data_IF_843610377608
#
_entry.id   IF_843610377608
#
_cell.length_a   1.000
_cell.length_b   1.000
_cell.length_c   1.000
_cell.angle_alpha   90.00
_cell.angle_beta   90.00
_cell.angle_gamma   90.00
#
_symmetry.space_group_name_H-M   'P 1'
#
loop_
_entity.id
_entity.type
_entity.pdbx_description
1 polymer ?
#
# COMPACT_ATOMS: atom_id res chain seq x y z
N UNK A 1 9.62 21.72 -2.17
CA UNK A 1 9.93 20.28 -1.02
C UNK A 1 10.93 19.58 -1.53
N UNK A 2 11.52 18.82 -0.48
CA UNK A 2 12.93 18.34 -0.97
C UNK A 2 13.19 17.27 -2.08
N UNK A 3 13.79 16.93 -3.05
CA UNK A 3 13.75 16.61 -4.02
C UNK A 3 14.02 15.20 -4.06
N UNK A 4 13.77 14.48 -3.15
CA UNK A 4 13.46 13.03 -2.37
C UNK A 4 13.04 12.27 -3.37
N UNK A 5 13.33 11.23 -3.84
CA UNK A 5 12.65 10.29 -5.04
C UNK A 5 12.52 8.63 -4.01
N UNK A 6 11.00 9.03 -3.75
CA UNK A 6 10.78 7.53 -3.69
C UNK A 6 11.37 6.24 -4.13
N UNK A 7 11.35 5.84 -5.49
CA UNK A 7 11.97 4.92 -5.92
C UNK A 7 13.48 4.45 -5.61
N UNK A 8 14.27 5.76 -5.21
CA UNK A 8 15.62 5.83 -4.52
C UNK A 8 15.40 5.29 -3.01
N UNK A 9 14.64 5.78 -2.52
CA UNK A 9 14.27 5.25 -1.02
C UNK A 9 14.00 3.55 -0.92
N UNK A 10 13.30 3.20 -1.89
CA UNK A 10 12.89 1.63 -1.69
C UNK A 10 13.90 0.51 -2.27
N UNK A 11 14.90 1.18 -3.02
CA UNK A 11 15.72 -0.13 -3.31
C UNK A 11 16.45 -0.68 -2.36
N UNK A 12 17.18 0.07 -1.88
CA UNK A 12 17.68 -0.80 -0.23
C UNK A 12 16.78 -1.74 0.31
N UNK A 13 15.66 -1.15 0.63
CA UNK A 13 14.55 -2.28 1.38
C UNK A 13 14.52 -3.08 0.31
N UNK A 14 14.05 -2.93 -1.25
CA UNK A 14 13.82 -4.18 -1.88
C UNK A 14 15.15 -5.31 -2.07
N UNK A 15 16.42 -4.58 -2.19
CA UNK A 15 17.76 -5.68 -1.60
C UNK A 15 17.75 -6.54 -0.66
N UNK A 16 17.03 -5.85 0.37
CA UNK A 16 17.11 -6.32 1.74
C UNK A 16 15.81 -7.82 1.57
N UNK A 17 14.42 -6.95 0.90
CA UNK A 17 13.25 -8.54 0.42
C UNK A 17 14.41 -9.57 -0.43
N UNK A 18 15.11 -9.22 -1.32
CA UNK A 18 15.47 -10.46 -2.07
C UNK A 18 16.76 -11.04 -1.58
N UNK A 19 17.39 -10.68 -0.92
CA UNK A 19 18.66 -11.12 -0.28
C UNK A 19 18.11 -12.11 0.99
N UNK A 20 17.27 -11.63 1.87
CA UNK A 20 16.95 -12.59 2.51
C UNK A 20 15.35 -13.59 2.29
N UNK A 21 15.33 -14.14 0.79
CA UNK A 21 13.66 -13.96 0.50
C UNK A 21 13.45 -15.49 1.08
N UNK A 22 14.69 -16.73 1.18
CA UNK A 22 14.20 -17.57 1.87
C UNK A 22 14.05 -17.28 3.57
N UNK A 23 14.60 -16.55 4.25
CA UNK A 23 14.12 -16.46 5.40
C UNK A 23 12.89 -15.98 5.99
N UNK A 24 12.46 -15.38 4.25
CA UNK A 24 11.15 -14.52 4.74
C UNK A 24 9.83 -15.24 4.01
N UNK A 25 10.73 -16.84 3.46
CA UNK A 25 9.68 -17.44 2.92
C UNK A 25 8.92 -16.79 1.68
N UNK A 26 9.76 -16.22 0.91
CA UNK A 26 9.20 -15.29 -0.54
C UNK A 26 10.16 -16.67 -1.77
N UNK A 27 9.09 -16.50 -2.16
CA UNK A 27 9.83 -17.16 -4.07
C UNK A 27 10.16 -15.96 -4.74
N UNK A 28 11.19 -16.06 -5.77
CA UNK A 28 11.67 -15.32 -6.62
C UNK A 28 12.03 -16.42 -8.31
N UNK A 29 10.97 -14.86 -8.89
CA UNK A 29 11.38 -15.90 -10.78
C UNK A 29 11.42 -14.13 -11.57
N UNK A 30 12.10 -14.69 -12.56
CA UNK A 30 12.24 -13.69 -13.42
C UNK A 30 10.70 -13.47 -14.56
N UNK A 31 10.81 -12.71 -15.10
CA UNK A 31 9.76 -12.57 -16.30
C UNK A 31 10.92 -12.41 -17.75
N UNK A 32 10.18 -12.61 -18.71
CA UNK A 32 10.74 -12.77 -20.45
C UNK A 32 11.74 -11.90 -20.24
N UNK A 33 11.44 -9.98 -20.24
CA UNK A 33 12.75 -9.16 -20.30
C UNK A 33 13.51 -9.36 -18.71
N UNK A 34 13.10 -9.74 -18.05
CA UNK A 34 13.96 -9.58 -16.71
C UNK A 34 13.75 -8.69 -15.39
N UNK A 35 12.26 -8.81 -15.15
CA UNK A 35 11.90 -7.85 -14.24
C UNK A 35 12.11 -9.19 -12.96
N UNK A 36 12.11 -9.37 -11.73
CA UNK A 36 11.95 -9.56 -10.55
C UNK A 36 10.88 -9.62 -10.37
N UNK A 37 10.02 -11.20 -10.10
CA UNK A 37 8.95 -11.37 -9.79
C UNK A 37 9.02 -12.17 -8.44
N UNK A 38 8.70 -11.11 -7.01
CA UNK A 38 8.42 -11.94 -5.92
C UNK A 38 7.03 -11.98 -5.89
N UNK A 39 7.08 -13.83 -5.59
CA UNK A 39 6.10 -14.04 -4.96
C UNK A 39 6.38 -13.89 -3.14
N UNK A 40 4.50 -13.10 -2.26
CA UNK A 40 4.94 -13.37 -1.29
C UNK A 40 3.72 -14.02 -0.66
N UNK A 41 2.84 -14.98 -1.64
CA UNK A 41 1.64 -14.97 -0.91
C UNK A 41 0.79 -16.01 -1.88
N UNK A 42 1.07 -16.63 -3.07
CA UNK A 42 0.56 -17.13 -4.43
C UNK A 42 0.86 -18.52 -4.29
N UNK A 43 2.02 -19.29 -4.06
CA UNK A 43 2.71 -20.26 -4.09
C UNK A 43 3.62 -20.44 -2.86
N UNK A 44 4.38 -19.03 -2.55
CA UNK A 44 5.23 -18.85 -1.12
C UNK A 44 4.08 -18.26 0.37
N UNK A 45 4.71 -19.06 1.20
CA UNK A 45 4.08 -19.05 2.40
C UNK A 45 4.44 -17.58 2.86
N UNK A 46 5.07 -16.56 2.67
CA UNK A 46 5.58 -15.56 3.35
C UNK A 46 5.43 -15.72 4.51
N UNK A 47 5.54 -14.07 5.26
CA UNK A 47 5.30 -14.31 7.04
C UNK A 47 5.16 -12.84 7.36
N UNK A 48 4.67 -12.46 8.27
CA UNK A 48 3.92 -11.12 8.67
C UNK A 48 5.46 -10.34 8.60
N UNK A 49 7.12 -10.56 9.08
CA UNK A 49 8.17 -9.50 8.96
C UNK A 49 8.20 -9.42 7.46
N UNK A 50 7.73 -10.32 6.25
CA UNK A 50 8.26 -9.80 4.96
C UNK A 50 6.54 -8.92 4.45
N UNK A 51 5.46 -8.98 5.23
CA UNK A 51 4.79 -7.98 4.96
C UNK A 51 4.68 -6.76 5.64
N UNK A 52 5.40 -6.64 6.83
CA UNK A 52 5.63 -5.61 7.40
C UNK A 52 7.03 -4.99 6.14
N UNK A 53 7.99 -5.29 5.85
CA UNK A 53 8.87 -5.14 4.80
C UNK A 53 8.29 -4.71 3.86
N UNK A 54 7.30 -4.85 2.47
CA UNK A 54 6.46 -4.67 1.86
C UNK A 54 5.29 -3.49 1.96
N UNK A 55 5.23 -3.38 3.30
CA UNK A 55 4.33 -1.98 4.09
C UNK A 55 5.49 -1.08 3.49
N UNK A 56 6.47 -1.02 4.14
CA UNK A 56 7.73 -0.11 4.25
C UNK A 56 7.88 0.09 2.56
N UNK A 57 7.94 -0.54 1.77
CA UNK A 57 7.94 -0.55 0.68
C UNK A 57 6.71 0.23 -0.14
N UNK A 58 5.91 -0.27 0.16
CA UNK A 58 4.58 0.30 -0.43
C UNK A 58 4.91 1.83 -0.18
N UNK A 59 5.05 2.20 1.21
CA UNK A 59 5.44 3.77 1.69
C UNK A 59 6.50 4.50 1.25
N UNK A 60 6.95 3.89 0.01
CA UNK A 60 8.13 4.66 -0.87
C UNK A 60 9.77 4.74 -0.24
N UNK A 61 9.50 3.97 1.21
CA UNK A 61 10.79 4.11 1.98
C UNK A 61 10.53 5.50 3.18
N UNK A 62 9.66 6.00 3.31
CA UNK A 62 9.63 7.41 3.68
C UNK A 62 8.31 7.03 4.92
N UNK A 63 8.05 5.71 5.23
CA UNK A 63 7.15 5.06 6.39
C UNK A 63 8.04 3.86 6.63
N UNK A 64 8.09 4.31 8.08
CA UNK A 64 8.47 3.08 9.38
C UNK A 64 7.27 2.42 9.69
N UNK A 65 7.31 0.80 9.63
CA UNK A 65 6.44 -0.18 10.03
C UNK A 65 6.66 -1.08 11.30
N UNK A 66 5.89 -1.25 12.62
CA UNK A 66 6.16 -2.23 13.39
C UNK A 66 5.47 -2.99 13.81
N UNK A 67 5.55 -3.98 14.76
CA UNK A 67 4.57 -5.13 14.44
C UNK A 67 4.55 -5.03 15.91
N UNK A 68 3.28 -4.96 16.92
CA UNK A 68 3.18 -5.20 18.79
C UNK A 68 2.10 -5.88 18.46
N UNK A 69 2.59 -6.45 20.21
CA UNK A 69 1.07 -7.58 20.52
C UNK A 69 0.39 -5.96 21.69
N UNK A 70 -0.86 -5.82 21.69
CA UNK A 70 -1.90 -4.83 22.35
C UNK A 70 -2.55 -5.17 22.81
N UNK A 71 -3.72 -4.18 24.25
CA UNK A 71 -4.76 -4.40 24.18
C UNK A 71 -6.06 -3.67 23.61
N UNK A 72 -5.65 -3.00 22.81
CA UNK A 72 -6.70 -1.81 21.92
C UNK A 72 -7.36 -3.41 21.24
N UNK A 73 -7.38 -3.94 20.57
CA UNK A 73 -8.74 -4.97 20.51
C UNK A 73 -8.61 -6.38 21.22
N UNK A 74 -9.30 -6.43 22.01
CA UNK A 74 -9.46 -7.83 23.20
C UNK A 74 -9.37 -9.49 22.30
N UNK A 75 -9.99 -9.06 21.51
CA UNK A 75 -10.09 -10.70 20.37
C UNK A 75 -8.73 -10.95 19.52
N UNK A 76 -7.84 -9.43 19.31
CA UNK A 76 -7.16 -9.64 18.33
C UNK A 76 -5.57 -8.67 18.57
N UNK A 77 -4.85 -9.49 18.93
CA UNK A 77 -3.74 -8.25 20.09
C UNK A 77 -2.70 -8.11 19.25
N UNK A 78 -2.53 -8.74 18.08
CA UNK A 78 -1.61 -8.36 17.19
C UNK A 78 -2.07 -7.05 16.54
N UNK A 79 -1.24 -6.17 16.86
CA UNK A 79 -0.98 -4.63 15.57
C UNK A 79 -0.50 -4.23 14.93
N UNK A 80 -0.63 -3.84 13.57
CA UNK A 80 0.24 -3.37 13.00
C UNK A 80 0.30 -1.54 13.38
N UNK A 81 2.00 -1.14 13.30
CA UNK A 81 1.96 0.62 13.54
C UNK A 81 3.03 1.30 12.69
N UNK A 82 2.40 2.24 11.79
CA UNK A 82 2.76 2.27 11.21
C UNK A 82 2.62 4.57 10.79
N UNK A 83 4.17 4.71 10.68
CA UNK A 83 4.59 6.16 11.10
C UNK A 83 5.12 6.73 9.86
N UNK A 84 5.01 8.07 9.31
CA UNK A 84 5.63 8.69 8.63
C UNK A 84 5.92 10.56 8.96
N UNK A 85 7.09 10.51 8.67
CA UNK A 85 7.72 12.33 8.93
C UNK A 85 7.20 12.88 7.16
N UNK A 86 6.71 12.51 6.50
CA UNK A 86 5.92 12.93 5.37
C UNK A 86 5.03 12.08 4.41
N UNK A 87 4.24 11.88 5.40
CA UNK A 87 2.87 11.44 5.35
C UNK A 87 2.23 11.39 3.92
N UNK A 88 1.86 12.89 3.28
CA UNK A 88 1.17 12.81 2.35
C UNK A 88 2.01 11.82 0.76
N UNK A 89 3.45 12.00 0.70
CA UNK A 89 4.10 11.84 -0.12
C UNK A 89 4.24 10.17 -0.26
N UNK A 90 4.81 9.70 1.10
CA UNK A 90 4.21 8.34 1.40
C UNK A 90 3.20 8.01 1.62
N UNK A 91 2.05 8.25 1.84
CA UNK A 91 0.67 7.27 1.92
C UNK A 91 0.20 7.49 0.13
N UNK A 92 0.00 8.78 0.19
CA UNK A 92 -0.97 9.59 -1.60
C UNK A 92 -0.17 8.77 -2.70
N UNK A 93 1.35 9.79 -2.66
CA UNK A 93 2.32 9.16 -3.22
C UNK A 93 3.44 8.30 -3.88
N UNK A 94 2.88 6.98 -3.01
CA UNK A 94 3.35 6.10 -3.02
C UNK A 94 2.71 4.61 -2.61
N UNK A 95 1.97 4.88 -1.25
CA UNK A 95 1.34 3.43 -0.82
C UNK A 95 0.22 3.04 -1.79
N UNK A 96 -0.81 4.31 -1.76
CA UNK A 96 -2.11 4.07 -2.31
C UNK A 96 -1.84 3.29 -3.55
N UNK A 97 -3.48 2.52 -3.51
CA UNK A 97 -3.56 1.92 -4.56
C UNK A 97 -4.59 2.55 -5.77
N UNK A 98 -3.94 3.46 -6.39
CA UNK A 98 -4.86 4.66 -7.31
C UNK A 98 -4.45 3.21 -9.18
N UNK A 99 -3.34 2.99 -9.11
CA UNK A 99 -2.96 2.81 -10.36
C UNK A 99 -3.73 1.79 -11.24
N UNK A 100 -4.35 1.52 -11.78
CA UNK A 100 -5.58 0.52 -12.55
C UNK A 100 -4.93 -0.21 -13.59
N UNK A 101 -4.20 -1.03 -13.77
CA UNK A 101 -4.04 -1.29 -14.13
C UNK A 101 -4.61 -2.95 -15.09
N UNK A 102 -4.94 -2.74 -16.27
CA UNK A 102 -5.88 -4.05 -16.49
C UNK A 102 -5.30 -4.80 -18.40
N UNK A 103 -5.53 -5.93 -18.53
CA UNK A 103 -5.36 -6.63 -19.66
C UNK A 103 -6.71 -7.49 -20.00
N UNK A 104 -7.30 -7.41 -20.95
CA UNK A 104 -8.37 -8.00 -21.82
C UNK A 104 -7.77 -8.89 -23.48
N UNK A 105 -7.92 -10.28 -23.08
CA UNK A 105 -7.10 -9.91 -24.86
C UNK A 105 -8.06 -11.86 -24.89
N UNK A 106 -9.12 -12.04 -25.94
CA UNK A 106 -9.72 -12.66 -26.02
C UNK A 106 -10.64 -13.62 -24.50
N UNK A 107 -10.24 -14.35 -24.77
CA UNK A 107 -10.78 -14.85 -22.98
C UNK A 107 -9.79 -14.96 -21.98
N UNK A 108 -8.93 -14.36 -21.77
CA UNK A 108 -7.31 -14.16 -21.32
C UNK A 108 -7.91 -12.69 -20.41
N UNK A 109 -8.19 -12.44 -19.17
CA UNK A 109 -8.40 -11.02 -18.68
C UNK A 109 -7.45 -11.02 -17.39
N UNK A 110 -6.99 -9.89 -16.80
CA UNK A 110 -6.16 -9.48 -15.68
C UNK A 110 -6.53 -7.93 -15.31
N UNK A 111 -7.19 -7.87 -14.13
CA UNK A 111 -7.06 -6.59 -13.63
C UNK A 111 -6.35 -6.36 -12.46
N UNK A 112 -5.52 -5.47 -12.05
CA UNK A 112 -5.27 -5.31 -10.37
C UNK A 112 -5.08 -3.81 -10.42
N UNK A 113 -4.87 -3.25 -8.82
CA UNK A 113 -4.58 -2.03 -8.54
C UNK A 113 -3.18 -2.39 -8.07
N UNK A 114 -2.03 -1.03 -8.99
CA UNK A 114 -0.62 -1.08 -8.39
C UNK A 114 -1.32 -0.34 -7.53
N UNK A 115 -0.13 -0.64 -6.32
CA UNK A 115 0.56 0.47 -4.83
C UNK A 115 1.96 0.59 -5.58
N UNK A 116 2.18 1.25 -5.13
CA UNK A 116 4.15 1.45 -4.24
C UNK A 116 4.83 2.73 -5.31
N UNK A 117 5.86 2.96 -5.40
CA UNK A 117 6.57 4.15 -5.62
C UNK A 117 6.67 4.36 -7.20
N UNK A 118 6.54 3.08 -7.71
CA UNK A 118 5.50 3.06 -9.59
C UNK A 118 5.25 4.26 -10.18
N UNK A 119 4.42 4.61 -9.05
CA UNK A 119 3.32 4.71 -9.56
C UNK A 119 3.64 6.98 -9.64
N UNK A 120 4.73 7.36 -8.96
CA UNK A 120 5.38 8.51 -8.79
C UNK A 120 6.16 8.57 -10.03
N UNK A 121 6.33 7.25 -10.96
CA UNK A 121 7.71 8.04 -12.25
C UNK A 121 6.18 7.99 -13.19
N UNK A 122 5.01 6.97 -12.98
CA UNK A 122 4.12 6.74 -14.48
C UNK A 122 3.28 8.20 -14.01
N UNK A 123 3.15 8.24 -13.41
CA UNK A 123 2.10 10.19 -13.44
C UNK A 123 0.85 9.73 -14.11
N UNK A 124 -0.27 8.55 -13.97
CA UNK A 124 -0.73 8.45 -14.85
C UNK A 124 -2.43 8.72 -14.17
N UNK A 125 -1.97 9.18 -12.14
CA UNK A 125 -3.18 9.94 -11.63
C UNK A 125 -3.37 10.85 -11.42
N UNK A 126 -4.31 11.89 -11.04
CA UNK A 126 -4.96 12.92 -11.04
C UNK A 126 -4.01 13.67 -9.69
N UNK A 127 -3.97 12.87 -8.54
CA UNK A 127 -3.88 12.71 -6.91
C UNK A 127 -2.34 13.64 -7.50
N UNK A 128 -1.59 13.15 -8.38
CA UNK A 128 -0.06 13.76 -8.45
C UNK A 128 -0.09 15.32 -8.58
N UNK A 129 -0.95 15.59 -9.11
CA UNK A 129 -1.36 17.23 -9.62
C UNK A 129 -1.23 17.80 -8.18
N UNK A 130 -1.93 17.49 -7.11
CA UNK A 130 -2.22 17.80 -6.31
C UNK A 130 -1.53 17.66 -4.75
N UNK A 131 -0.86 16.43 -4.83
CA UNK A 131 0.97 16.47 -4.10
C UNK A 131 1.95 17.61 -4.86
N UNK A 132 1.84 17.43 -6.15
CA UNK A 132 2.98 18.37 -6.89
C UNK A 132 4.24 17.58 -6.80
N UNK A 133 3.93 16.35 -7.14
CA UNK A 133 5.35 15.55 -6.79
C UNK A 133 5.54 14.30 -8.41
N UNK A 134 6.33 14.19 -8.69
CA UNK A 134 6.94 13.22 -9.56
C UNK A 134 8.34 12.93 -9.14
N UNK A 135 8.15 11.38 -9.67
CA UNK A 135 9.66 11.01 -9.45
C UNK A 135 10.68 10.55 -10.59
N UNK A 136 11.94 10.47 -10.11
CA UNK A 136 12.36 10.23 -11.43
C UNK A 136 13.98 9.31 -11.11
N UNK A 137 14.07 7.87 -10.99
CA UNK A 137 14.80 7.34 -10.87
C UNK A 137 14.81 5.93 -11.97
N UNK A 138 16.01 5.08 -12.02
CA UNK A 138 16.23 4.56 -13.03
C UNK A 138 15.46 2.85 -13.14
N UNK A 139 14.98 2.79 -11.83
CA UNK A 139 14.80 1.30 -11.22
C UNK A 139 12.92 1.69 -10.44
N UNK A 140 12.46 0.68 -10.36
CA UNK A 140 11.05 0.64 -9.35
C UNK A 140 10.45 -0.46 -8.95
N UNK A 141 9.49 -0.71 -8.47
CA UNK A 141 8.46 -1.66 -7.47
C UNK A 141 7.12 -1.41 -7.78
N UNK A 142 6.87 -2.30 -8.27
CA UNK A 142 4.98 -2.33 -8.28
C UNK A 142 4.99 -3.16 -7.38
N UNK A 143 3.53 -3.19 -6.57
CA UNK A 143 2.96 -4.07 -5.35
C UNK A 143 1.49 -4.21 -6.05
N UNK A 144 1.16 -5.66 -6.51
CA UNK A 144 0.19 -5.59 -6.86
C UNK A 144 -0.43 -6.89 -5.93
N UNK A 145 -2.22 -6.45 -5.36
CA UNK A 145 -2.99 -7.35 -4.53
C UNK A 145 -3.69 -8.76 -5.60
N UNK A 146 -2.83 -9.25 -5.80
CA UNK A 146 -3.51 -10.59 -7.07
C UNK A 146 -3.15 -11.99 -6.62
N UNK A 147 -3.66 -12.84 -6.87
CA UNK A 147 -3.67 -14.07 -6.64
C UNK A 147 -3.03 -15.07 -7.65
N UNK A 148 -2.83 -14.20 -9.00
CA UNK A 148 -1.55 -15.08 -9.85
C UNK A 148 -1.10 -14.01 -10.70
N UNK A 149 0.23 -14.29 -11.07
CA UNK A 149 1.39 -14.12 -11.61
C UNK A 149 0.65 -12.65 -12.95
N UNK A 150 1.13 -11.41 -13.20
CA UNK A 150 0.57 -10.81 -14.02
C UNK A 150 1.10 -11.11 -15.29
N UNK A 151 0.18 -10.91 -16.47
CA UNK A 151 0.86 -11.47 -18.06
C UNK A 151 1.90 -10.26 -18.14
N UNK A 152 2.74 -10.67 -19.34
CA UNK A 152 4.29 -10.06 -19.57
C UNK A 152 3.55 -8.45 -20.31
N UNK A 153 2.31 -8.16 -20.93
CA UNK A 153 1.83 -7.11 -21.62
C UNK A 153 1.58 -6.32 -20.10
N UNK A 154 1.26 -6.53 -18.69
CA UNK A 154 1.18 -6.07 -17.66
C UNK A 154 2.06 -5.32 -17.78
N UNK A 155 3.73 -6.07 -17.42
CA UNK A 155 4.42 -5.89 -17.45
C UNK A 155 5.42 -4.57 -18.16
N UNK A 156 5.47 -5.46 -19.80
CA UNK A 156 5.52 -4.11 -20.27
C UNK A 156 4.95 -2.71 -20.49
N UNK A 157 3.51 -2.81 -20.08
CA UNK A 157 2.62 -1.78 -19.63
C UNK A 157 3.46 -0.28 -18.09
N UNK A 158 3.77 -1.32 -17.35
CA UNK A 158 4.34 -0.77 -16.45
C UNK A 158 6.00 -0.51 -16.43
N UNK A 159 6.76 -1.21 -17.33
CA UNK A 159 7.95 -0.50 -17.81
C UNK A 159 7.53 0.58 -18.69
N UNK A 160 6.81 0.44 -19.94
CA UNK A 160 6.57 2.01 -20.59
C UNK A 160 6.19 2.77 -19.93
N UNK A 161 5.20 2.77 -19.01
CA UNK A 161 4.80 4.15 -18.43
C UNK A 161 5.32 4.46 -17.70
N UNK A 162 6.48 3.77 -16.44
CA UNK A 162 7.25 4.14 -15.76
C UNK A 162 8.86 4.50 -16.57
N UNK A 163 8.41 4.78 -17.66
CA UNK A 163 10.19 5.06 -18.42
C UNK A 163 11.31 4.56 -18.38
N UNK A 164 11.21 3.10 -17.61
CA UNK A 164 12.45 2.48 -17.23
C UNK A 164 12.80 1.28 -18.70
N UNK A 165 13.79 0.09 -17.95
CA UNK A 165 14.45 -0.81 -18.51
C UNK A 165 13.77 -1.71 -17.48
N UNK A 166 12.85 -3.17 -18.29
CA UNK A 166 11.93 -4.26 -17.61
C UNK A 166 13.32 -5.31 -16.07
N UNK A 167 14.54 -5.39 -16.47
CA UNK A 167 15.44 -5.82 -15.76
C UNK A 167 15.54 -4.78 -14.42
N UNK A 168 14.76 -3.37 -14.52
CA UNK A 168 15.19 -2.33 -13.39
C UNK A 168 13.82 -2.54 -12.61
N UNK A 169 12.89 -3.31 -12.89
CA UNK A 169 11.35 -3.55 -12.22
C UNK A 169 11.57 -4.56 -11.64
N UNK A 170 10.83 -4.03 -9.73
CA UNK A 170 10.39 -5.29 -9.56
C UNK A 170 9.08 -5.77 -8.74
N UNK A 171 8.45 -6.16 -9.29
CA UNK A 171 7.01 -6.88 -9.31
C UNK A 171 7.13 -7.94 -7.65
N UNK A 172 6.00 -7.15 -6.56
CA UNK A 172 5.85 -8.00 -5.60
C UNK A 172 4.34 -8.50 -5.20
N UNK A 173 3.97 -9.48 -5.67
CA UNK A 173 2.35 -10.23 -5.52
C UNK A 173 1.94 -10.62 -4.22
N UNK A 174 1.17 -9.91 -3.44
CA UNK A 174 0.38 -9.95 -2.44
C UNK A 174 -1.25 -10.56 -2.34
N UNK A 175 -1.45 -11.43 -2.78
CA UNK A 175 -3.01 -11.66 -2.46
C UNK A 175 -3.00 -11.81 -1.16
N UNK A 176 -4.28 -11.21 -0.64
CA UNK A 176 -5.38 -10.69 0.23
C UNK A 176 -5.40 -12.12 1.60
N UNK A 177 -5.61 -12.84 0.55
CA UNK A 177 -5.67 -14.50 1.61
C UNK A 177 -4.33 -14.59 2.55
N UNK A 178 -3.59 -13.56 2.30
CA UNK A 178 -1.89 -14.59 2.15
C UNK A 178 -1.44 -13.35 3.80
N UNK A 179 -0.11 -13.89 4.26
CA UNK A 179 0.35 -13.49 5.65
C UNK A 179 0.82 -11.70 5.30
N UNK A 180 1.33 -11.91 4.15
CA UNK A 180 2.27 -10.53 3.51
C UNK A 180 1.05 -9.50 2.70
N UNK A 181 -0.27 -10.44 2.15
CA UNK A 181 -1.27 -9.63 1.65
C UNK A 181 -2.04 -8.90 3.00
N UNK A 182 -2.62 -9.82 3.75
CA UNK A 182 -3.06 -9.10 4.61
C UNK A 182 -2.47 -8.09 5.66
N UNK A 183 -1.19 -7.94 6.08
CA UNK A 183 -0.03 -7.09 6.64
C UNK A 183 0.00 -6.28 5.95
N UNK A 184 -0.02 -6.03 4.50
CA UNK A 184 0.01 -4.46 3.46
C UNK A 184 -1.30 -4.34 3.55
N UNK A 185 -2.15 -4.63 3.80
CA UNK A 185 -3.27 -3.75 3.50
C UNK A 185 -4.27 -3.18 4.33
N UNK A 186 -3.69 -4.08 5.96
CA UNK A 186 -4.47 -3.67 7.07
C UNK A 186 -2.80 -2.31 7.45
N UNK A 187 -1.88 -2.36 7.00
CA UNK A 187 -0.78 -1.55 7.27
C UNK A 187 -1.16 -0.18 6.22
N UNK A 188 -2.39 0.46 5.48
CA UNK A 188 -2.73 1.13 5.30
C UNK A 188 -3.06 2.22 5.50
N UNK A 189 -3.57 1.25 7.17
CA UNK A 189 -4.43 2.67 7.80
C UNK A 189 -4.34 4.04 8.08
N UNK A 190 -2.81 4.12 7.71
CA UNK A 190 -2.27 6.25 8.07
C UNK A 190 -2.97 6.11 6.56
N UNK A 191 -2.61 5.48 5.12
CA UNK A 191 -3.16 6.03 4.14
C UNK A 191 -4.44 6.16 3.88
N UNK A 192 -5.18 5.01 4.46
CA UNK A 192 -6.92 5.54 4.15
C UNK A 192 -7.25 6.74 5.33
N UNK A 193 -6.72 7.00 5.81
CA UNK A 193 -6.94 7.86 6.42
C UNK A 193 -6.70 9.23 5.92
N UNK A 194 -5.41 9.68 5.35
CA UNK A 194 -4.95 10.39 4.08
C UNK A 194 -5.43 10.69 3.11
N UNK A 195 -6.01 9.75 2.68
CA UNK A 195 -6.97 8.93 1.35
C UNK A 195 -8.11 10.53 1.31
N UNK A 196 -9.01 10.25 2.88
CA UNK A 196 -9.89 10.56 3.29
C UNK A 196 -9.37 11.99 3.51
N UNK A 197 -8.37 12.27 4.40
CA UNK A 197 -8.57 14.05 4.24
C UNK A 197 -8.51 14.65 2.73
N UNK A 198 -7.68 13.90 1.99
CA UNK A 198 -7.66 14.83 0.47
C UNK A 198 -9.27 14.52 -0.17
N UNK A 199 -10.22 13.54 -0.18
CA UNK A 199 -11.35 13.29 -0.21
C UNK A 199 -12.23 14.37 0.22
N UNK A 200 -12.04 14.59 1.52
CA UNK A 200 -12.94 15.83 2.53
C UNK A 200 -12.53 17.24 1.83
N UNK A 201 -11.47 17.74 0.75
CA UNK A 201 -11.27 18.57 0.48
C UNK A 201 -10.00 19.49 1.64
N UNK A 202 -9.63 18.64 2.38
CA UNK A 202 -8.38 19.22 3.28
C UNK A 202 -7.21 19.63 2.51
N UNK A 203 -6.56 20.69 2.46
CA UNK A 203 -5.45 21.26 2.35
C UNK A 203 -4.18 19.83 2.89
N UNK A 204 -4.24 19.03 1.54
CA UNK A 204 -3.05 17.69 2.08
C UNK A 204 -1.62 18.39 2.70
N UNK A 205 -0.91 19.69 1.99
CA UNK A 205 0.56 20.03 2.19
C UNK A 205 0.17 20.78 3.69
N UNK A 206 -1.16 20.60 4.80
CA UNK A 206 -0.73 21.21 5.74
C UNK A 206 -0.78 20.10 6.85
N UNK A 207 -0.80 18.64 6.55
CA UNK A 207 -0.33 17.56 7.35
C UNK A 207 1.46 17.35 7.32
N UNK A 208 1.66 17.26 8.59
CA UNK A 208 2.85 17.47 9.27
C UNK A 208 3.63 16.40 9.29
N UNK A 209 2.38 14.90 10.30
CA UNK A 209 3.07 13.95 10.40
C UNK A 209 2.01 13.09 10.77
N UNK A 210 2.51 11.61 10.46
CA UNK A 210 1.14 11.13 11.46
C UNK A 210 1.45 9.80 11.67
N UNK A 211 0.71 9.18 12.72
CA UNK A 211 0.72 7.94 12.69
C UNK A 211 -0.53 7.08 12.76
N UNK A 212 -0.40 5.56 12.50
CA UNK A 212 -1.42 5.01 12.05
C UNK A 212 -1.69 3.48 13.06
N UNK A 213 -2.20 2.67 13.20
CA UNK A 213 -2.30 1.49 13.96
C UNK A 213 -3.59 0.47 13.37
N UNK A 214 -3.78 -0.58 13.56
CA UNK A 214 -4.60 -1.34 13.33
C UNK A 214 -4.83 -2.78 13.62
N UNK A 215 -5.80 -3.29 14.40
CA UNK A 215 -5.58 -5.01 14.68
C UNK A 215 -5.28 -5.70 13.53
N UNK A 216 -4.08 -7.09 12.85
CA UNK A 216 -4.05 -7.65 12.28
C UNK A 216 -4.83 -8.86 12.29
N UNK A 217 -5.65 -8.70 11.50
CA UNK A 217 -6.49 -10.14 11.33
C UNK A 217 -5.72 -11.04 11.06
N UNK A 218 -6.21 -12.48 11.31
CA UNK A 218 -5.88 -14.04 10.37
C UNK A 218 -5.83 -13.60 8.89
N UNK A 219 -5.05 -14.44 8.30
CA UNK A 219 -5.57 -14.11 6.56
C UNK A 219 -7.06 -14.90 6.45
N UNK A 220 -7.82 -14.70 5.44
CA UNK A 220 -8.84 -15.24 4.78
C UNK A 220 -8.79 -16.75 4.20
N UNK A 221 -9.74 -17.09 4.21
CA UNK A 221 -9.98 -18.40 2.98
C UNK A 221 -9.95 -17.81 1.71
N UNK A 222 -10.74 -17.05 1.04
CA UNK A 222 -10.80 -16.19 0.14
C UNK A 222 -10.32 -15.01 -0.50
N UNK A 223 -10.53 -14.70 -1.08
CA UNK A 223 -10.60 -13.00 -2.19
C UNK A 223 -11.33 -11.91 -1.35
N UNK A 224 -12.85 -12.40 -1.46
CA UNK A 224 -13.96 -11.51 -1.09
C UNK A 224 -13.69 -11.61 0.71
N UNK A 225 -13.57 -12.72 1.82
CA UNK A 225 -13.42 -12.68 2.52
C UNK A 225 -12.43 -11.78 3.05
N UNK A 226 -10.66 -12.50 2.58
CA UNK A 226 -9.57 -11.36 2.64
C UNK A 226 -9.86 -10.08 2.83
N UNK A 227 -10.52 -9.23 1.54
CA UNK A 227 -11.00 -8.10 1.01
C UNK A 227 -11.60 -7.39 2.01
N UNK A 228 -12.74 -7.82 2.76
CA UNK A 228 -13.60 -7.42 3.72
C UNK A 228 -12.59 -6.87 5.24
N UNK A 229 -12.39 -8.58 5.47
CA UNK A 229 -11.57 -8.41 7.18
C UNK A 229 -9.98 -7.56 6.89
N UNK A 230 -9.68 -7.30 5.90
CA UNK A 230 -8.25 -6.12 6.26
C UNK A 230 -9.15 -4.82 6.49
N UNK A 231 -9.93 -4.79 5.43
CA UNK A 231 -10.63 -3.71 4.82
C UNK A 231 -11.35 -3.05 6.62
N UNK A 232 -11.93 -4.26 6.82
CA UNK A 232 -12.78 -3.92 8.51
C UNK A 232 -11.72 -3.79 9.49
N UNK A 233 -10.63 -4.47 9.56
CA UNK A 233 -9.66 -4.05 10.88
C UNK A 233 -9.28 -2.38 10.31
N UNK A 234 -9.17 -2.17 9.31
CA UNK A 234 -8.74 -0.35 9.23
C UNK A 234 -9.71 0.32 9.67
N UNK A 235 -11.17 0.13 9.10
CA UNK A 235 -12.67 0.87 9.47
C UNK A 235 -13.22 0.90 11.02
N UNK A 236 -12.87 -0.05 11.26
CA UNK A 236 -13.77 -0.20 12.68
C UNK A 236 -12.83 -0.47 13.86
N UNK A 237 -11.42 -1.18 13.59
CA UNK A 237 -10.27 -0.95 14.50
C UNK A 237 -8.93 -0.11 14.40
N UNK A 238 -8.98 0.68 12.96
CA UNK A 238 -7.75 1.58 13.05
C UNK A 238 -8.44 2.77 13.70
N UNK A 239 -6.68 3.39 14.19
CA UNK A 239 -6.20 4.66 14.90
C UNK A 239 -5.57 5.02 14.04
N UNK A 240 -6.00 6.64 13.80
CA UNK A 240 -4.53 7.77 13.37
C UNK A 240 -4.81 8.94 13.92
N UNK A 241 -3.60 9.52 13.93
CA UNK A 241 -3.06 10.29 14.51
C UNK A 241 -2.50 11.45 13.64
N UNK A 242 -2.68 11.91 13.20
CA UNK A 242 -2.24 13.01 12.71
C UNK A 242 -1.81 14.55 13.04
N UNK A 243 -0.75 15.25 12.56
CA UNK A 243 -0.12 16.52 12.91
C UNK A 243 -0.45 17.59 11.96
N UNK A 244 -1.06 18.65 12.05
CA UNK A 244 -1.63 19.60 10.81
C UNK A 244 -1.15 20.72 11.43
N UNK A 245 -0.62 21.72 10.68
CA UNK A 245 -0.50 23.05 10.55
C UNK A 245 -1.80 23.56 10.25
N UNK A 246 -3.06 23.66 10.76
CA UNK A 246 -3.82 25.14 10.59
C UNK A 246 -4.12 25.45 11.77
N UNK A 247 -5.24 26.59 11.43
CA UNK A 247 -6.07 26.90 13.00
C UNK A 247 -6.48 26.03 14.06
N UNK A 248 -7.21 25.78 14.73
CA UNK A 248 -7.69 24.87 15.57
C UNK A 248 -9.32 24.38 15.09
N UNK A 249 -10.41 25.36 14.83
CA UNK A 249 -11.04 25.18 14.31
C UNK A 249 -11.44 23.97 12.68
N UNK A 250 -10.35 24.55 12.08
CA UNK A 250 -10.19 23.91 11.10
C UNK A 250 -10.03 22.27 11.25
N UNK A 251 -8.69 22.12 12.15
CA UNK A 251 -8.36 20.65 12.29
C UNK A 251 -9.60 19.78 13.34
N UNK A 252 -10.56 20.56 14.27
CA UNK A 252 -11.63 19.80 14.99
C UNK A 252 -12.08 19.58 13.41
N UNK A 253 -12.88 20.43 12.64
CA UNK A 253 -13.95 19.64 11.88
C UNK A 253 -13.41 18.92 10.65
N UNK A 254 -11.89 18.86 10.92
CA UNK A 254 -11.55 17.40 10.08
C UNK A 254 -11.17 16.16 10.75
N UNK A 255 -11.03 16.75 12.29
CA UNK A 255 -11.55 15.44 13.30
C UNK A 255 -12.79 14.25 13.61
N UNK A 256 -13.53 15.81 13.31
CA UNK A 256 -14.79 15.44 13.40
C UNK A 256 -15.28 14.49 12.32
N UNK A 257 -14.79 14.70 10.71
CA UNK A 257 -15.31 14.06 10.30
C UNK A 257 -14.62 12.88 9.07
N UNK A 258 -13.53 13.05 9.44
CA UNK A 258 -12.36 11.39 9.46
C UNK A 258 -12.54 10.12 9.54
N UNK A 259 -13.03 10.06 10.78
CA UNK A 259 -13.53 8.82 10.89
C UNK A 259 -14.85 8.00 10.14
N UNK A 260 -14.54 6.38 10.13
CA UNK A 260 -15.42 6.31 8.58
C UNK A 260 -17.13 5.90 9.56
N UNK A 261 -17.00 5.91 10.80
CA UNK A 261 -18.87 6.40 11.46
C UNK A 261 -19.36 7.21 10.91
N UNK A 262 -18.54 8.57 10.49
CA UNK A 262 -19.36 9.06 9.43
C UNK A 262 -20.00 9.27 8.44
N UNK A 263 -19.71 7.68 7.45
CA UNK A 263 -20.38 7.48 6.35
C UNK A 263 -21.34 7.03 6.74
N UNK A 264 -22.37 6.96 6.02
CA UNK A 264 -24.02 6.51 5.75
C UNK A 264 -23.81 4.40 5.30
N UNK A 265 -23.02 4.02 5.06
CA UNK A 265 -22.43 2.77 5.03
C UNK A 265 -21.93 2.44 6.22
N UNK A 266 -21.34 2.53 7.54
CA UNK A 266 -21.11 2.41 8.58
C UNK A 266 -21.74 1.17 9.32
N UNK A 267 -21.58 0.30 10.10
CA UNK A 267 -22.08 -0.21 10.83
C UNK A 267 -22.03 -2.46 10.31
N UNK A 268 -21.74 -1.68 9.14
CA UNK A 268 -21.86 -3.35 8.30
C UNK A 268 -20.43 -4.15 7.67
N UNK A 269 -20.15 -5.32 7.93
CA UNK A 269 -18.53 -5.76 7.42
C UNK A 269 -18.51 -5.38 5.77
N UNK A 270 -17.13 -5.31 5.75
CA UNK A 270 -17.21 -4.41 4.37
C UNK A 270 -17.66 -5.04 3.07
N UNK A 271 -17.66 -6.52 3.36
CA UNK A 271 -17.80 -7.25 2.32
C UNK A 271 -19.48 -7.68 2.51
N UNK A 272 -20.20 -6.82 2.76
CA UNK A 272 -21.90 -7.00 2.73
C UNK A 272 -22.01 -5.35 2.35
N UNK A 273 -21.27 -4.63 1.93
CA UNK A 273 -21.20 -2.90 1.56
C UNK A 273 -21.10 -3.41 -0.02
N UNK A 274 -19.88 -4.14 -0.33
CA UNK A 274 -19.43 -3.97 -1.54
C UNK A 274 -20.26 -5.07 -2.07
#
# INVERSE_FOLDING_TARGET
MNNISVNKQVKPLVERLVENHEKLNLEISESDGGAKIIDAGIKAKGCLEAGRLITEICMGGLGSVSLSMTNSAPNWPLSIHVHSTNPVLSCLGSQYAGWSLSFVQNDDNFSALGSGPCRALAGKEEIFKDIGYQDKFFSTVVILEVDQKPPQEIIDKIVNDCEISEKNLTVILTPTRSLCGTTQVVGRVLEVGLHKVHELGFPIDKVVDGFGSAPLPPPAPDFLIGMGRTNDAILYGGLVHLYVDTPNDDAEELAKRLPSSTSSDYGKPFADVF
#
